data_IF_233643110122
#
_entry.id   IF_233643110122
#
_cell.length_a   1.000
_cell.length_b   1.000
_cell.length_c   1.000
_cell.angle_alpha   90.00
_cell.angle_beta   90.00
_cell.angle_gamma   90.00
#
_symmetry.space_group_name_H-M   'P 1'
#
loop_
_entity.id
_entity.type
_entity.pdbx_description
1 polymer ?
#
# COMPACT_ATOMS: atom_id res chain seq x y z
N UNK A 1 53.58 56.95 41.43
CA UNK A 1 54.22 57.59 42.88
C UNK A 1 53.19 56.77 43.59
N UNK A 2 53.88 56.44 44.57
CA UNK A 2 53.18 56.21 46.35
C UNK A 2 51.80 55.39 46.49
N UNK A 3 51.27 54.59 47.19
CA UNK A 3 51.46 54.19 48.54
C UNK A 3 49.98 54.15 48.81
N UNK A 4 49.92 53.30 49.83
CA UNK A 4 49.18 53.53 50.78
C UNK A 4 47.56 52.40 50.58
N UNK A 5 47.81 51.11 50.87
CA UNK A 5 47.71 50.72 52.01
C UNK A 5 46.42 50.92 52.77
N UNK A 6 45.53 50.23 53.56
CA UNK A 6 45.29 49.92 54.62
C UNK A 6 43.77 50.32 54.75
N UNK A 7 42.39 49.62 54.18
CA UNK A 7 41.76 49.68 55.92
C UNK A 7 40.36 49.93 55.07
N UNK A 8 39.40 48.25 55.14
CA UNK A 8 38.16 48.16 55.05
C UNK A 8 37.91 46.95 55.08
N UNK A 9 38.46 46.19 56.35
CA UNK A 9 38.40 44.79 56.70
C UNK A 9 36.76 44.97 56.70
N UNK A 10 35.83 45.39 56.49
CA UNK A 10 34.47 44.87 57.10
C UNK A 10 32.78 44.92 55.69
N UNK A 11 33.87 44.70 54.44
CA UNK A 11 33.20 44.27 53.31
C UNK A 11 33.02 42.61 53.06
N UNK A 12 34.25 42.63 53.43
CA UNK A 12 34.43 41.02 53.78
C UNK A 12 33.59 39.95 54.30
N UNK A 13 32.52 40.36 55.02
CA UNK A 13 31.42 39.71 55.98
C UNK A 13 30.30 40.03 55.42
N UNK A 14 30.31 40.32 53.86
CA UNK A 14 28.49 40.27 53.49
C UNK A 14 28.47 39.61 52.46
N UNK A 15 29.86 38.97 51.85
CA UNK A 15 30.00 38.32 50.61
C UNK A 15 29.79 36.74 51.04
N UNK A 16 30.05 36.24 52.11
CA UNK A 16 30.18 35.04 52.87
C UNK A 16 28.53 33.89 53.03
N UNK A 17 27.73 35.17 52.76
CA UNK A 17 26.39 34.10 52.01
C UNK A 17 26.15 33.78 50.60
N UNK A 18 26.73 33.78 50.06
CA UNK A 18 26.33 33.76 48.36
C UNK A 18 27.26 32.43 47.60
N UNK A 19 27.84 31.98 49.35
CA UNK A 19 28.68 30.38 48.42
C UNK A 19 28.49 29.13 49.27
N UNK A 20 27.20 29.67 50.15
CA UNK A 20 26.71 28.34 50.76
C UNK A 20 25.68 27.45 50.03
N UNK A 21 25.49 27.23 48.63
CA UNK A 21 24.33 26.62 48.20
C UNK A 21 25.02 26.31 46.66
N UNK A 22 26.39 25.83 46.15
CA UNK A 22 26.78 24.69 45.13
C UNK A 22 26.33 23.59 45.32
N UNK A 23 25.09 23.04 45.67
CA UNK A 23 25.14 21.38 46.05
C UNK A 23 24.72 21.17 44.18
N UNK A 24 26.11 20.94 43.40
CA UNK A 24 25.59 19.50 42.43
C UNK A 24 24.57 18.61 42.21
N UNK A 25 23.21 18.77 42.04
CA UNK A 25 22.53 17.89 41.79
C UNK A 25 23.06 17.53 40.12
N UNK A 26 23.63 15.98 40.58
CA UNK A 26 23.59 15.43 39.76
C UNK A 26 22.00 14.89 39.23
N UNK A 27 21.83 15.45 37.89
CA UNK A 27 20.61 15.05 37.16
C UNK A 27 21.21 14.09 36.43
N UNK A 28 20.61 12.79 37.08
CA UNK A 28 20.51 11.47 36.41
C UNK A 28 19.77 11.49 34.78
N UNK A 29 20.24 11.87 33.72
CA UNK A 29 19.67 11.55 32.28
C UNK A 29 18.62 10.50 32.77
N UNK A 30 17.76 10.42 32.61
CA UNK A 30 16.98 8.75 32.91
C UNK A 30 16.82 8.56 31.12
N UNK A 31 17.24 7.35 30.68
CA UNK A 31 17.36 7.13 29.14
C UNK A 31 16.41 7.30 28.84
N UNK A 32 15.61 8.22 28.32
CA UNK A 32 14.68 7.73 27.58
C UNK A 32 14.54 6.41 26.58
N UNK A 33 14.42 5.25 26.56
CA UNK A 33 13.66 4.08 25.87
C UNK A 33 12.67 4.37 25.66
N UNK A 34 13.08 4.88 24.20
CA UNK A 34 12.36 5.19 22.99
C UNK A 34 11.63 3.89 22.76
N UNK A 35 10.92 3.51 23.26
CA UNK A 35 10.31 2.09 22.76
C UNK A 35 9.81 2.12 21.14
N UNK A 36 11.08 1.71 20.66
CA UNK A 36 10.96 2.43 18.56
C UNK A 36 9.63 0.66 18.31
N UNK A 37 8.17 1.78 18.53
CA UNK A 37 7.28 1.06 17.96
C UNK A 37 7.29 0.42 16.74
N UNK A 38 7.93 -0.69 16.98
CA UNK A 38 8.31 -1.67 15.53
C UNK A 38 6.74 -1.72 14.74
N UNK A 39 6.59 -0.21 13.54
CA UNK A 39 5.52 -0.90 13.00
C UNK A 39 5.47 -2.38 12.27
N UNK A 40 4.40 -2.45 11.94
CA UNK A 40 4.29 -3.84 11.73
C UNK A 40 4.34 -3.86 10.30
N UNK A 41 5.35 -4.85 9.89
CA UNK A 41 5.76 -5.21 8.38
C UNK A 41 4.75 -5.23 7.12
N UNK A 42 4.57 -4.34 6.40
CA UNK A 42 3.85 -4.03 5.28
C UNK A 42 3.87 -4.97 4.02
N UNK A 43 2.91 -6.24 4.14
CA UNK A 43 3.16 -6.74 2.66
C UNK A 43 2.55 -6.06 1.39
N UNK A 44 3.48 -6.45 0.69
CA UNK A 44 2.73 -6.17 -1.05
C UNK A 44 3.75 -7.27 -2.10
N UNK A 45 2.31 -7.81 -2.97
CA UNK A 45 2.66 -9.00 -3.43
C UNK A 45 3.12 -10.11 -2.68
N UNK A 46 2.97 -10.59 -1.58
CA UNK A 46 3.53 -11.52 -0.34
C UNK A 46 4.72 -11.09 -0.20
N UNK A 47 5.50 -9.86 -0.33
CA UNK A 47 7.04 -9.45 0.26
C UNK A 47 6.67 -8.49 1.05
N UNK A 48 7.64 -8.96 2.00
CA UNK A 48 8.45 -7.65 3.30
C UNK A 48 8.92 -6.22 2.61
N UNK A 49 8.00 -5.64 2.77
CA UNK A 49 8.68 -3.90 2.34
C UNK A 49 9.53 -3.44 3.35
N UNK A 50 9.87 -4.00 4.05
CA UNK A 50 11.30 -3.66 4.91
C UNK A 50 12.36 -4.67 4.33
N UNK A 51 12.40 -5.49 3.63
CA UNK A 51 13.68 -5.93 2.93
C UNK A 51 13.71 -5.04 1.25
N UNK A 52 12.28 -5.02 0.85
CA UNK A 52 12.15 -4.95 -0.40
C UNK A 52 11.79 -3.80 -1.21
N UNK A 53 12.03 -3.21 -2.53
CA UNK A 53 11.84 -1.83 -2.53
C UNK A 53 10.98 -2.16 -4.22
N UNK A 54 9.89 -1.42 -3.99
CA UNK A 54 8.87 -1.86 -5.25
C UNK A 54 8.90 -0.51 -6.18
N UNK A 55 9.34 -0.89 -7.30
CA UNK A 55 8.65 0.20 -8.50
C UNK A 55 7.83 0.02 -9.37
N UNK A 56 7.12 0.51 -9.45
CA UNK A 56 5.26 -0.07 -10.17
C UNK A 56 5.48 1.12 -11.54
N UNK A 57 5.67 0.85 -12.23
CA UNK A 57 4.70 1.29 -13.47
C UNK A 57 3.49 0.39 -14.80
N UNK A 58 3.46 0.90 -15.85
CA UNK A 58 2.28 0.35 -16.76
C UNK A 58 2.80 0.17 -17.68
N UNK A 59 2.77 -0.84 -18.56
CA UNK A 59 2.90 -0.93 -19.84
C UNK A 59 2.13 -0.11 -20.82
N UNK A 60 3.77 -0.13 -21.78
CA UNK A 60 2.85 1.59 -22.65
C UNK A 60 2.91 0.59 -24.04
N UNK A 61 2.11 1.13 -25.18
CA UNK A 61 2.28 0.06 -26.60
C UNK A 61 3.80 0.47 -27.08
N UNK A 62 3.81 -1.07 -27.76
CA UNK A 62 5.33 -1.35 -28.27
C UNK A 62 5.91 -2.02 -27.39
N UNK A 63 5.79 -2.19 -25.63
CA UNK A 63 6.65 -2.33 -24.59
C UNK A 63 6.40 -3.81 -24.86
N UNK A 64 7.37 -4.73 -24.46
CA UNK A 64 7.75 -6.04 -25.14
C UNK A 64 8.23 -7.05 -23.38
N UNK A 65 7.80 -7.81 -22.84
CA UNK A 65 8.84 -8.46 -21.92
C UNK A 65 10.11 -8.10 -21.87
N UNK A 66 10.65 -8.53 -23.54
CA UNK A 66 12.23 -8.47 -22.97
C UNK A 66 12.48 -6.88 -23.37
N UNK A 67 11.73 -6.20 -23.91
CA UNK A 67 12.34 -4.70 -23.53
C UNK A 67 12.00 -4.78 -22.40
N UNK A 68 11.61 -4.49 -21.08
CA UNK A 68 11.15 -3.99 -20.17
C UNK A 68 12.50 -4.74 -18.94
N UNK A 69 12.26 -6.14 -19.59
CA UNK A 69 13.85 -6.69 -18.80
C UNK A 69 15.07 -6.14 -19.32
N UNK A 70 14.91 -5.82 -20.62
CA UNK A 70 16.92 -5.14 -20.94
C UNK A 70 16.39 -3.90 -20.68
N UNK A 71 16.00 -3.39 -20.05
CA UNK A 71 15.65 -1.77 -19.46
C UNK A 71 16.14 -1.77 -18.07
N UNK A 72 15.99 -3.19 -17.49
CA UNK A 72 16.67 -3.65 -16.10
C UNK A 72 17.37 -4.57 -16.15
N UNK A 73 18.65 -3.87 -17.07
CA UNK A 73 20.23 -4.45 -17.05
C UNK A 73 19.98 -6.20 -17.05
N UNK A 74 18.87 -7.28 -17.83
CA UNK A 74 18.98 -8.16 -18.38
C UNK A 74 19.86 -8.79 -19.60
N UNK A 75 20.13 -9.11 -19.63
CA UNK A 75 21.32 -9.82 -21.03
C UNK A 75 19.96 -10.36 -22.01
N UNK A 76 20.56 -10.56 -23.44
CA UNK A 76 19.49 -11.55 -24.11
C UNK A 76 19.54 -12.81 -23.74
N UNK A 77 20.44 -13.34 -23.10
CA UNK A 77 20.44 -14.52 -22.89
C UNK A 77 19.38 -15.34 -21.60
N UNK A 78 19.71 -14.25 -20.83
CA UNK A 78 18.89 -14.30 -19.75
C UNK A 78 17.91 -14.10 -19.95
N UNK A 79 17.28 -12.76 -20.57
CA UNK A 79 15.77 -13.12 -20.87
C UNK A 79 15.16 -14.12 -21.85
N UNK A 80 15.77 -14.63 -22.76
CA UNK A 80 15.84 -15.75 -23.36
C UNK A 80 15.32 -17.35 -22.37
N UNK A 81 16.11 -17.38 -21.34
CA UNK A 81 15.91 -18.11 -20.28
C UNK A 81 14.81 -18.22 -19.21
N UNK A 82 14.98 -16.98 -19.06
CA UNK A 82 13.63 -16.98 -17.86
C UNK A 82 11.89 -16.61 -18.49
N UNK A 83 11.93 -16.69 -20.17
CA UNK A 83 10.69 -16.36 -21.03
C UNK A 83 10.67 -18.05 -20.81
N UNK A 84 11.43 -19.08 -21.67
CA UNK A 84 11.30 -20.40 -21.97
C UNK A 84 10.92 -21.48 -20.48
N UNK A 85 11.82 -20.49 -18.82
CA UNK A 85 10.94 -21.17 -18.04
C UNK A 85 9.88 -21.00 -17.06
N UNK A 86 9.73 -19.66 -17.72
CA UNK A 86 7.96 -19.31 -16.91
C UNK A 86 7.13 -19.37 -17.69
N UNK A 87 7.24 -19.90 -18.85
CA UNK A 87 6.73 -19.65 -19.70
C UNK A 87 5.07 -20.86 -19.90
N UNK A 88 5.18 -21.91 -18.84
CA UNK A 88 3.90 -22.69 -18.35
C UNK A 88 2.69 -21.66 -17.50
N UNK A 89 3.85 -20.60 -17.08
CA UNK A 89 3.11 -20.20 -16.03
C UNK A 89 2.49 -18.60 -16.60
N UNK A 90 3.51 -17.77 -16.92
CA UNK A 90 3.75 -16.70 -17.63
C UNK A 90 4.11 -16.58 -19.19
N UNK A 91 3.33 -16.45 -20.33
CA UNK A 91 3.33 -16.18 -21.29
C UNK A 91 3.45 -14.80 -21.97
N UNK A 92 5.26 -14.50 -22.22
CA UNK A 92 5.31 -12.64 -22.56
C UNK A 92 4.02 -12.00 -23.40
N UNK A 93 3.39 -13.07 -24.25
CA UNK A 93 2.13 -12.30 -25.16
C UNK A 93 1.23 -11.97 -24.78
N UNK A 94 0.92 -12.52 -23.37
CA UNK A 94 -0.52 -11.92 -22.27
C UNK A 94 0.08 -10.24 -22.20
N UNK A 95 1.19 -10.05 -21.60
CA UNK A 95 1.31 -8.69 -21.35
C UNK A 95 0.73 -7.48 -22.77
N UNK A 96 -0.11 -6.85 -21.98
CA UNK A 96 -0.84 -5.82 -22.60
C UNK A 96 -0.68 -4.38 -22.38
N UNK A 97 -0.92 -3.75 -23.02
CA UNK A 97 -0.55 -1.83 -22.66
C UNK A 97 -1.88 -1.57 -21.56
N UNK A 98 -1.28 -0.56 -21.45
CA UNK A 98 -2.22 -0.14 -19.61
C UNK A 98 -2.72 -0.89 -18.70
N UNK A 99 -1.75 -1.96 -18.60
CA UNK A 99 -1.68 -2.82 -17.65
C UNK A 99 -0.43 -2.78 -16.67
N UNK A 100 -0.82 -2.94 -15.24
CA UNK A 100 -0.17 -2.53 -14.48
C UNK A 100 1.07 -3.37 -13.65
N UNK A 101 2.59 -3.36 -13.46
CA UNK A 101 3.85 -4.51 -13.58
C UNK A 101 4.88 -3.86 -12.42
N UNK A 102 5.04 -4.06 -11.78
CA UNK A 102 6.42 -3.82 -11.09
C UNK A 102 7.50 -4.79 -10.94
N UNK A 103 8.47 -3.92 -10.71
CA UNK A 103 9.79 -4.48 -10.31
C UNK A 103 9.71 -4.42 -8.53
N UNK A 104 10.56 -5.55 -8.02
CA UNK A 104 10.53 -5.77 -6.74
C UNK A 104 12.49 -6.01 -6.77
N UNK A 105 13.04 -5.07 -5.77
CA UNK A 105 14.26 -4.70 -5.50
C UNK A 105 14.50 -5.36 -4.00
N UNK A 106 15.79 -5.95 -3.86
CA UNK A 106 15.95 -6.66 -2.77
C UNK A 106 16.74 -5.14 -2.37
N UNK A 107 16.79 -4.74 -0.91
CA UNK A 107 17.49 -3.67 -0.58
C UNK A 107 19.05 -4.16 -0.39
N UNK A 108 19.33 -4.93 -0.21
CA UNK A 108 20.95 -5.70 0.06
C UNK A 108 21.43 -5.91 -1.13
N UNK A 109 20.57 -5.77 -2.62
CA UNK A 109 21.20 -6.28 -3.48
C UNK A 109 20.17 -5.53 -5.14
N UNK A 110 20.67 -3.81 -4.93
CA UNK A 110 19.71 -3.08 -5.40
C UNK A 110 19.61 -3.45 -6.87
N UNK A 111 20.73 -3.54 -7.33
CA UNK A 111 21.31 -3.80 -9.02
C UNK A 111 20.81 -4.40 -10.05
N UNK A 112 19.88 -5.26 -9.35
CA UNK A 112 19.28 -6.01 -10.34
C UNK A 112 17.25 -6.26 -9.87
N UNK A 113 16.66 -6.15 -10.37
CA UNK A 113 15.32 -6.83 -9.76
C UNK A 113 15.45 -7.99 -9.42
N UNK A 114 14.66 -8.24 -8.36
CA UNK A 114 14.52 -9.90 -7.93
C UNK A 114 13.66 -10.17 -8.29
N UNK A 115 12.32 -9.77 -8.09
CA UNK A 115 11.27 -10.11 -8.82
C UNK A 115 10.73 -9.24 -9.92
N UNK A 116 9.65 -9.73 -11.04
CA UNK A 116 8.74 -9.12 -11.91
C UNK A 116 7.11 -9.68 -11.69
N UNK A 117 6.24 -8.52 -11.47
CA UNK A 117 5.00 -8.82 -10.95
C UNK A 117 4.39 -7.95 -12.31
N UNK A 118 3.70 -9.41 -13.01
CA UNK A 118 2.60 -8.63 -13.72
C UNK A 118 0.57 -8.53 -13.23
N UNK A 119 0.25 -7.84 -13.42
CA UNK A 119 -1.29 -7.25 -13.24
C UNK A 119 -2.15 -7.28 -13.88
N UNK A 120 -2.93 -8.48 -14.82
CA UNK A 120 -3.80 -8.20 -15.63
C UNK A 120 -4.60 -8.25 -15.33
N UNK A 121 -5.30 -7.93 -14.12
CA UNK A 121 -6.98 -7.79 -13.05
C UNK A 121 -6.44 -7.04 -12.10
N UNK A 122 -7.35 -6.30 -11.21
CA UNK A 122 -7.17 -6.19 -10.05
C UNK A 122 -7.09 -7.02 -9.33
N UNK A 123 -7.51 -8.21 -9.31
CA UNK A 123 -7.19 -9.31 -8.23
C UNK A 123 -6.25 -10.12 -8.38
N UNK A 124 -5.89 -10.26 -9.54
CA UNK A 124 -5.08 -11.41 -10.34
C UNK A 124 -3.36 -10.78 -10.42
N UNK A 125 -2.44 -11.52 -10.14
CA UNK A 125 -1.27 -10.75 -10.46
C UNK A 125 -0.23 -12.39 -10.60
N UNK A 126 0.59 -12.00 -11.43
CA UNK A 126 2.07 -13.20 -11.26
C UNK A 126 3.28 -12.59 -11.19
N UNK A 127 3.81 -13.55 -10.56
CA UNK A 127 5.25 -13.23 -10.13
C UNK A 127 6.25 -14.12 -10.62
N UNK A 128 7.42 -13.27 -11.04
CA UNK A 128 8.45 -13.96 -11.97
C UNK A 128 9.42 -13.72 -11.22
N UNK A 129 9.92 -14.75 -10.51
CA UNK A 129 11.38 -14.55 -10.01
C UNK A 129 12.67 -14.77 -10.88
N UNK A 130 13.37 -13.73 -10.79
CA UNK A 130 14.65 -13.38 -11.16
C UNK A 130 15.75 -13.54 -11.43
N UNK A 131 15.98 -13.58 -9.64
CA UNK A 131 17.60 -13.63 -9.25
C UNK A 131 17.80 -15.23 -8.66
N UNK A 132 17.64 -15.80 -7.79
CA UNK A 132 18.70 -16.88 -7.34
C UNK A 132 17.83 -18.24 -8.17
N UNK A 133 16.77 -18.35 -8.38
CA UNK A 133 15.86 -18.85 -9.43
C UNK A 133 14.89 -18.32 -10.18
N UNK A 134 14.58 -19.22 -11.27
CA UNK A 134 13.83 -18.47 -11.99
C UNK A 134 12.80 -19.52 -12.19
N UNK A 135 11.72 -18.54 -11.61
CA UNK A 135 10.00 -19.43 -11.72
C UNK A 135 8.95 -18.31 -11.54
N UNK A 136 7.95 -19.18 -11.85
CA UNK A 136 6.77 -18.08 -12.18
C UNK A 136 5.90 -18.72 -11.38
N UNK A 137 4.60 -17.90 -10.49
CA UNK A 137 3.57 -18.44 -10.20
C UNK A 137 2.28 -17.50 -10.28
N UNK A 138 0.79 -17.89 -10.42
CA UNK A 138 -0.09 -16.40 -9.94
C UNK A 138 -0.19 -16.90 -8.45
N UNK A 139 -0.99 -15.44 -8.12
CA UNK A 139 -1.47 -15.42 -7.11
C UNK A 139 -2.43 -14.16 -7.06
N UNK A 140 -3.58 -14.47 -6.00
CA UNK A 140 -4.67 -14.04 -6.35
C UNK A 140 -4.71 -12.91 -4.97
N UNK A 141 -4.71 -11.54 -5.22
CA UNK A 141 -4.70 -10.15 -3.99
C UNK A 141 -6.29 -10.85 -3.17
N UNK A 142 -6.29 -10.66 -1.70
CA UNK A 142 -6.98 -11.25 -0.91
C UNK A 142 -8.07 -10.38 -1.27
N UNK A 143 -9.52 -11.06 -1.72
CA UNK A 143 -10.13 -10.10 -1.28
C UNK A 143 -11.50 -10.08 -0.31
N UNK A 144 -11.81 -9.13 0.01
CA UNK A 144 -12.95 -8.79 1.17
C UNK A 144 -14.19 -8.67 0.69
N UNK A 145 -15.24 -9.94 1.07
CA UNK A 145 -16.65 -8.71 0.37
C UNK A 145 -17.32 -8.67 1.68
N UNK A 146 -17.73 -7.56 0.92
CA UNK A 146 -18.44 -6.62 2.11
C UNK A 146 -20.06 -7.08 1.95
N UNK A 147 -20.82 -7.49 2.41
CA UNK A 147 -22.11 -7.86 2.19
C UNK A 147 -22.78 -6.49 2.58
N UNK A 148 -24.27 -5.61 1.60
CA UNK A 148 -24.65 -4.90 1.52
C UNK A 148 -26.04 -4.83 1.45
N UNK A 149 -26.79 -4.53 2.79
CA UNK A 149 -28.14 -4.73 2.28
C UNK A 149 -29.21 -3.15 2.24
N UNK A 150 -29.56 -3.00 1.18
CA UNK A 150 -30.08 -1.95 0.74
C UNK A 150 -32.29 -2.53 1.23
N UNK A 151 -32.88 -1.72 1.82
CA UNK A 151 -34.01 -1.48 1.61
C UNK A 151 -34.45 0.20 1.51
N UNK A 152 -36.14 -0.29 0.48
CA UNK A 152 -36.21 1.23 -0.04
C UNK A 152 -37.52 1.23 -0.42
N UNK A 153 -38.63 2.17 -0.25
CA UNK A 153 -39.57 2.37 -1.50
C UNK A 153 -40.00 3.45 -2.39
N UNK A 154 -40.48 2.69 -3.49
CA UNK A 154 -40.43 2.89 -4.74
C UNK A 154 -41.44 4.61 -4.74
N UNK A 155 -40.62 4.97 -5.05
CA UNK A 155 -41.22 6.53 -5.41
C UNK A 155 -41.96 6.85 -6.51
N UNK A 156 -41.14 6.56 -7.68
CA UNK A 156 -40.89 6.55 -9.33
C UNK A 156 -41.13 6.12 -9.90
N UNK A 157 -40.11 4.84 -9.80
CA UNK A 157 -39.35 3.61 -10.52
C UNK A 157 -38.20 3.33 -9.48
N UNK A 158 -38.42 1.95 -10.08
CA UNK A 158 -37.63 0.50 -9.20
C UNK A 158 -35.80 1.15 -9.35
N UNK A 159 -35.41 1.87 -10.35
CA UNK A 159 -33.95 2.31 -10.37
C UNK A 159 -33.60 3.11 -9.47
N UNK A 160 -34.27 4.35 -9.99
CA UNK A 160 -34.23 5.65 -8.88
C UNK A 160 -34.46 5.64 -7.43
N UNK A 161 -35.30 4.25 -7.11
CA UNK A 161 -35.72 4.34 -5.69
C UNK A 161 -34.19 3.13 -5.36
N UNK A 162 -33.72 2.85 -6.28
CA UNK A 162 -32.59 1.61 -5.39
C UNK A 162 -31.38 2.62 -5.29
N UNK A 163 -31.26 3.79 -6.19
CA UNK A 163 -30.62 4.63 -6.59
C UNK A 163 -30.12 5.24 -5.15
N UNK A 164 -31.48 5.91 -5.01
CA UNK A 164 -31.72 6.66 -3.92
C UNK A 164 -31.65 5.79 -2.25
N UNK A 165 -31.66 4.40 -2.67
CA UNK A 165 -31.68 3.46 -1.46
C UNK A 165 -29.64 3.09 -1.06
N UNK A 166 -29.17 4.00 -2.11
CA UNK A 166 -27.36 3.87 -2.00
C UNK A 166 -26.78 2.85 -2.77
N UNK A 167 -27.78 1.96 -3.43
CA UNK A 167 -27.24 0.95 -4.06
C UNK A 167 -26.74 1.76 -5.67
N UNK A 168 -26.25 0.42 -6.15
CA UNK A 168 -25.57 0.70 -8.01
C UNK A 168 -26.53 0.59 -8.74
N UNK A 169 -26.24 1.08 -9.87
CA UNK A 169 -27.23 1.01 -10.87
C UNK A 169 -27.31 -0.87 -11.75
N UNK A 170 -26.08 -1.25 -11.58
CA UNK A 170 -25.88 -2.67 -11.75
C UNK A 170 -26.89 -3.72 -10.64
N UNK A 171 -26.75 -3.13 -9.60
CA UNK A 171 -27.93 -3.76 -8.68
C UNK A 171 -29.37 -3.30 -9.24
N UNK A 172 -30.11 -2.68 -9.15
CA UNK A 172 -31.41 -2.67 -9.97
C UNK A 172 -31.60 -3.10 -11.39
N UNK A 173 -30.77 -3.34 -12.26
CA UNK A 173 -30.87 -4.01 -13.51
C UNK A 173 -30.10 -5.31 -13.38
N UNK A 174 -29.58 -6.26 -12.26
CA UNK A 174 -29.63 -7.51 -11.47
C UNK A 174 -30.77 -7.75 -11.17
N UNK A 175 -32.05 -7.17 -10.29
CA UNK A 175 -32.72 -7.25 -10.08
C UNK A 175 -34.11 -7.31 -10.81
N UNK A 176 -33.91 -6.31 -11.97
CA UNK A 176 -34.76 -6.68 -12.82
C UNK A 176 -35.12 -7.69 -13.77
N UNK A 177 -33.48 -8.27 -14.20
CA UNK A 177 -33.20 -9.62 -14.89
C UNK A 177 -33.94 -10.44 -14.15
N UNK A 178 -33.37 -10.64 -13.05
CA UNK A 178 -33.79 -12.07 -11.87
C UNK A 178 -35.33 -12.31 -11.84
N UNK A 179 -36.20 -10.81 -12.01
CA UNK A 179 -37.76 -10.74 -11.42
C UNK A 179 -38.34 -10.62 -13.10
N UNK A 180 -37.99 -10.40 -14.14
CA UNK A 180 -38.28 -9.75 -15.42
C UNK A 180 -39.63 -10.79 -15.63
N UNK A 181 -39.50 -12.43 -14.67
CA UNK A 181 -40.56 -13.65 -15.66
C UNK A 181 -41.42 -13.14 -13.76
N UNK A 182 -41.51 -12.23 -13.32
CA UNK A 182 -42.23 -12.91 -12.23
C UNK A 182 -43.05 -11.34 -11.87
N UNK A 183 -42.53 -10.54 -12.01
CA UNK A 183 -42.64 -8.66 -11.59
C UNK A 183 -42.54 -8.03 -12.49
N UNK A 184 -43.71 -7.62 -12.70
CA UNK A 184 -43.95 -6.39 -14.36
C UNK A 184 -43.53 -4.90 -13.33
N UNK A 185 -42.13 -4.57 -13.82
CA UNK A 185 -41.84 -3.30 -13.20
C UNK A 185 -42.04 -2.22 -13.91
N UNK A 186 -42.74 -2.34 -14.87
CA UNK A 186 -43.32 -0.99 -15.23
C UNK A 186 -44.64 -0.34 -14.56
N UNK A 187 -45.47 -1.52 -14.02
CA UNK A 187 -46.53 -1.28 -13.18
C UNK A 187 -46.64 -1.31 -11.83
N UNK A 188 -44.87 -0.78 -11.18
CA UNK A 188 -44.90 -0.70 -10.04
C UNK A 188 -45.56 0.60 -9.24
N UNK A 189 -45.84 0.94 -8.08
CA UNK A 189 -46.85 1.88 -7.94
C UNK A 189 -45.83 2.75 -6.51
N UNK A 190 -45.80 3.98 -6.34
CA UNK A 190 -45.54 4.32 -5.41
C UNK A 190 -45.97 4.12 -4.19
N UNK A 191 -45.45 3.73 -2.92
CA UNK A 191 -45.01 3.17 -1.55
C UNK A 191 -44.78 1.53 -2.04
N UNK A 192 -44.72 0.53 -2.80
CA UNK A 192 -44.22 -0.82 -3.12
C UNK A 192 -42.63 -0.67 -2.30
N UNK A 193 -42.50 -1.86 -1.53
CA UNK A 193 -41.46 -2.09 -0.97
C UNK A 193 -40.39 -2.67 -1.65
N UNK A 194 -39.04 -2.65 -1.76
CA UNK A 194 -38.11 -3.38 -1.92
C UNK A 194 -36.69 -3.58 -1.07
N UNK A 195 -36.64 -5.04 -1.01
CA UNK A 195 -35.65 -5.47 0.04
C UNK A 195 -34.19 -6.24 -1.25
N UNK A 196 -33.04 -5.79 -0.77
CA UNK A 196 -32.23 -6.66 -1.88
C UNK A 196 -30.63 -6.82 -0.50
N UNK A 197 -30.46 -8.07 -0.69
CA UNK A 197 -28.67 -8.69 -0.09
C UNK A 197 -27.56 -8.42 -1.21
N UNK A 198 -26.84 -8.12 -1.15
CA UNK A 198 -25.76 -7.77 -2.20
C UNK A 198 -24.21 -8.58 -1.27
#
# INVERSE_FOLDING_TARGET
MKRFLRKSSAVVSLIALFWACEEKGTEKEIPQVVEEVKKAPVFEFGFNLDEYNIVKDTVKSGDTFGKILGMNNFGISEIHQISDKTKSVFDPRTLRAGKAYAFLFDKQKPEKPHSFVYQPSLTDYVVVQLADSIYAYNQKRKITIIEKEGIGTIKSNLTESVLDAGMTYNVAFNLSQIFDYTVDFFHLREGDTFQNYL
#
